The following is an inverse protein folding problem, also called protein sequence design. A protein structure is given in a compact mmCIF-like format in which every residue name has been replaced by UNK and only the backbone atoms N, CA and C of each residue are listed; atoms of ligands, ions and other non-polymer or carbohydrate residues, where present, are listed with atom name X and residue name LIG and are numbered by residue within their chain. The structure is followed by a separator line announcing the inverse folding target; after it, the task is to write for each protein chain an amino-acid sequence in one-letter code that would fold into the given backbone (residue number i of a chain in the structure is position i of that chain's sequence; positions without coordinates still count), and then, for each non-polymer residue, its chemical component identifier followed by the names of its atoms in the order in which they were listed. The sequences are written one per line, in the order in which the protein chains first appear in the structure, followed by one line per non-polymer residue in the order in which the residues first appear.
data_IF_866508847953
#
_entry.id   IF_866508847953
#
_cell.length_a   1.000
_cell.length_b   1.000
_cell.length_c   1.000
_cell.angle_alpha   90.00
_cell.angle_beta   90.00
_cell.angle_gamma   90.00
#
_symmetry.space_group_name_H-M   'P 1'
#
loop_
_entity.id
_entity.type
_entity.pdbx_description
1 polymer ?
#
# COMPACT_ATOMS: atom_id res chain seq x y z
N UNK A 1 3.41 -45.70 22.36
CA UNK A 1 4.83 -45.85 21.21
C UNK A 1 4.61 -44.30 20.37
N UNK A 2 4.63 -44.05 20.64
CA UNK A 2 3.99 -42.57 20.07
C UNK A 2 5.87 -42.04 18.97
N UNK A 3 5.64 -42.54 17.39
CA UNK A 3 6.70 -42.05 17.29
C UNK A 3 7.26 -40.81 16.98
N UNK A 4 8.80 -40.99 16.84
CA UNK A 4 9.09 -39.64 17.53
C UNK A 4 8.96 -38.57 16.32
N UNK A 5 8.47 -36.85 16.41
CA UNK A 5 8.67 -36.07 15.34
C UNK A 5 10.00 -36.02 14.64
N UNK A 6 10.07 -35.82 12.95
CA UNK A 6 11.02 -35.95 12.93
C UNK A 6 11.46 -34.00 12.95
N UNK A 7 12.99 -34.04 13.08
CA UNK A 7 13.19 -32.72 12.77
C UNK A 7 12.82 -31.68 12.24
N UNK A 8 12.37 -31.76 10.81
CA UNK A 8 11.73 -31.13 9.70
C UNK A 8 10.52 -30.74 9.85
N UNK A 9 9.57 -31.32 11.03
CA UNK A 9 7.90 -30.92 11.30
C UNK A 9 8.13 -30.01 11.93
N UNK A 10 9.36 -29.56 12.97
CA UNK A 10 8.87 -28.50 13.50
C UNK A 10 9.58 -27.05 12.85
N UNK A 11 10.64 -27.18 11.79
CA UNK A 11 10.98 -26.35 11.56
C UNK A 11 10.54 -25.31 10.49
N UNK A 12 9.35 -26.13 9.19
CA UNK A 12 8.83 -24.93 8.57
C UNK A 12 7.84 -24.17 9.54
N UNK A 13 6.98 -24.98 10.19
CA UNK A 13 6.07 -23.30 11.30
C UNK A 13 7.22 -22.44 11.54
N UNK A 14 8.21 -23.00 12.69
CA UNK A 14 8.89 -21.86 12.71
C UNK A 14 10.00 -20.83 11.40
N UNK A 15 9.99 -21.43 10.40
CA UNK A 15 10.54 -20.35 9.21
C UNK A 15 9.24 -19.74 8.52
N UNK A 16 7.93 -20.03 8.74
CA UNK A 16 6.76 -19.42 8.33
C UNK A 16 6.61 -18.12 9.17
N UNK A 17 6.47 -18.62 10.26
CA UNK A 17 6.41 -17.47 11.55
C UNK A 17 7.50 -16.24 11.37
N UNK A 18 9.09 -16.77 11.07
CA UNK A 18 9.74 -15.74 10.77
C UNK A 18 9.84 -14.76 9.78
N UNK A 19 9.64 -15.70 8.28
CA UNK A 19 8.93 -14.97 7.43
C UNK A 19 7.97 -13.80 7.43
N UNK A 20 6.70 -14.54 8.40
CA UNK A 20 5.50 -13.29 8.67
C UNK A 20 5.71 -12.13 9.05
N UNK A 21 6.65 -12.47 10.61
CA UNK A 21 7.19 -11.30 11.83
C UNK A 21 8.12 -10.04 10.15
N UNK A 22 9.04 -10.42 9.69
CA UNK A 22 9.61 -9.50 9.01
C UNK A 22 9.08 -8.82 7.60
N UNK A 23 7.82 -9.41 7.35
CA UNK A 23 7.49 -9.68 5.75
C UNK A 23 6.09 -8.84 5.82
N UNK A 24 5.53 -8.90 6.82
CA UNK A 24 3.75 -8.60 6.67
C UNK A 24 3.28 -7.34 6.27
N UNK A 25 4.42 -6.07 7.23
CA UNK A 25 3.82 -4.98 7.13
C UNK A 25 4.22 -4.57 5.74
N UNK A 26 5.19 -4.95 4.96
CA UNK A 26 5.75 -4.70 3.83
C UNK A 26 5.01 -5.18 2.18
N UNK A 27 4.35 -6.53 2.90
CA UNK A 27 3.71 -7.28 1.81
C UNK A 27 2.13 -6.68 1.97
N UNK A 28 1.59 -6.34 3.24
CA UNK A 28 0.37 -5.64 3.26
C UNK A 28 0.15 -3.83 2.46
N UNK A 29 1.36 -3.54 2.42
CA UNK A 29 1.74 -2.04 1.80
C UNK A 29 1.69 -2.27 0.16
N UNK A 30 2.16 -3.67 -0.30
CA UNK A 30 1.95 -4.02 -1.85
C UNK A 30 0.82 -4.41 -2.16
N UNK A 31 0.26 -5.41 -1.52
CA UNK A 31 -1.24 -5.75 -1.62
C UNK A 31 -2.27 -4.57 -1.76
N UNK A 32 -2.08 -4.00 -0.54
CA UNK A 32 -2.89 -2.35 -0.60
C UNK A 32 -2.58 -1.52 -1.57
N UNK A 33 -1.70 -0.92 -2.09
CA UNK A 33 -1.57 -0.11 -3.49
C UNK A 33 -2.05 -1.05 -4.67
N UNK A 34 -1.84 -2.39 -4.33
CA UNK A 34 -2.42 -2.92 -6.10
C UNK A 34 -3.80 -3.14 -5.49
N UNK A 35 -4.61 -3.58 -4.31
CA UNK A 35 -6.12 -4.00 -4.41
C UNK A 35 -7.03 -2.29 -4.20
N UNK A 36 -6.43 -1.25 -3.74
CA UNK A 36 -7.09 -0.06 -3.32
C UNK A 36 -8.46 -0.20 -2.04
N UNK A 37 -8.32 -1.70 -1.66
CA UNK A 37 -9.45 -2.06 -0.35
C UNK A 37 -8.67 -2.66 0.71
N UNK A 38 -9.26 -2.10 1.66
CA UNK A 38 -8.72 -2.59 3.08
C UNK A 38 -8.70 -4.05 3.03
N UNK A 39 -10.15 -4.56 3.03
CA UNK A 39 -10.54 -6.17 3.17
C UNK A 39 -10.34 -7.05 2.23
N UNK A 40 -10.07 -6.80 1.07
CA UNK A 40 -9.18 -7.01 0.02
C UNK A 40 -7.38 -7.49 0.41
N UNK A 41 -7.61 -6.25 0.49
CA UNK A 41 -5.85 -6.62 0.40
C UNK A 41 -5.58 -7.76 2.10
N UNK A 42 -6.32 -7.58 2.89
CA UNK A 42 -6.29 -7.88 4.45
C UNK A 42 -6.13 -9.83 3.81
N UNK A 43 -7.25 -9.89 2.77
CA UNK A 43 -7.43 -11.36 2.10
C UNK A 43 -6.22 -12.03 1.36
N UNK A 44 -5.80 -10.82 0.16
CA UNK A 44 -4.83 -11.74 -0.89
C UNK A 44 -3.60 -11.81 0.31
N UNK A 45 -3.31 -11.16 1.29
CA UNK A 45 -2.06 -11.06 1.97
C UNK A 45 -2.51 -12.13 2.95
N UNK A 46 -3.27 -12.83 3.32
CA UNK A 46 -3.66 -14.27 3.82
C UNK A 46 -3.06 -15.53 2.96
N UNK A 47 -3.91 -15.11 1.54
CA UNK A 47 -4.29 -15.87 0.56
C UNK A 47 -2.46 -16.72 0.41
N UNK A 48 -1.63 -14.62 -0.11
CA UNK A 48 -0.35 -15.27 -0.17
C UNK A 48 0.24 -15.96 1.00
N UNK A 49 0.66 -15.69 2.11
CA UNK A 49 0.87 -16.53 3.10
C UNK A 49 0.73 -18.00 3.14
N UNK A 50 -0.51 -18.10 2.80
CA UNK A 50 -1.20 -19.97 2.31
C UNK A 50 -0.39 -20.70 1.28
N UNK A 51 -0.34 -19.63 0.06
CA UNK A 51 0.47 -20.09 -0.57
C UNK A 51 2.27 -20.02 -0.53
N UNK A 52 2.55 -19.01 0.23
CA UNK A 52 3.98 -19.36 0.35
C UNK A 52 4.26 -20.75 1.55
N UNK A 53 3.53 -20.92 2.62
CA UNK A 53 3.38 -22.23 3.26
C UNK A 53 3.63 -23.52 2.57
N UNK A 54 2.54 -23.26 1.41
CA UNK A 54 2.56 -24.79 0.77
C UNK A 54 3.47 -24.74 -0.51
N UNK A 55 4.53 -23.89 -0.58
CA UNK A 55 6.20 -24.10 -1.51
C UNK A 55 7.36 -23.46 -0.29
N UNK A 56 6.95 -23.76 0.94
CA UNK A 56 8.23 -23.09 1.95
C UNK A 56 9.41 -23.49 1.77
N UNK A 57 9.11 -25.01 1.18
CA UNK A 57 10.31 -25.89 0.97
C UNK A 57 11.10 -24.86 -0.59
N UNK A 58 10.68 -24.11 -1.35
CA UNK A 58 11.33 -23.85 -2.38
C UNK A 58 11.61 -22.24 -2.15
N UNK A 59 11.80 -21.48 -0.88
CA UNK A 59 12.15 -20.35 -0.51
C UNK A 59 13.43 -20.34 -0.40
N UNK A 60 14.07 -19.38 -0.48
CA UNK A 60 15.71 -19.37 -0.61
C UNK A 60 15.84 -19.03 1.31
N UNK A 61 17.22 -19.10 1.60
CA UNK A 61 17.71 -19.18 2.97
C UNK A 61 17.93 -17.77 3.79
N UNK A 62 18.25 -17.04 2.79
CA UNK A 62 18.56 -16.00 3.10
C UNK A 62 17.07 -14.70 2.97
N UNK A 63 17.12 -13.82 4.47
CA UNK A 63 16.14 -13.21 4.34
C UNK A 63 15.52 -12.57 3.26
N UNK A 64 16.76 -11.49 2.62
CA UNK A 64 16.07 -10.83 0.92
C UNK A 64 15.70 -11.85 0.10
N UNK A 65 16.36 -12.90 -0.33
CA UNK A 65 15.80 -14.19 -1.25
C UNK A 65 13.83 -14.66 -0.93
N UNK A 66 14.07 -15.22 0.08
CA UNK A 66 13.00 -15.62 0.62
C UNK A 66 11.75 -14.06 0.86
N UNK A 67 11.94 -13.24 1.05
CA UNK A 67 11.38 -11.81 0.61
C UNK A 67 10.57 -11.51 -0.43
N UNK A 68 12.01 -11.38 -1.58
CA UNK A 68 11.69 -11.01 -3.14
C UNK A 68 10.92 -12.46 -3.50
N UNK A 69 11.33 -13.98 -3.30
CA UNK A 69 10.52 -14.91 -3.43
C UNK A 69 8.88 -15.24 -3.24
N UNK A 70 8.82 -14.14 -2.05
CA UNK A 70 7.53 -14.06 -1.20
C UNK A 70 6.79 -12.58 -2.12
N UNK A 71 7.36 -11.61 -2.57
CA UNK A 71 6.76 -10.38 -3.32
C UNK A 71 6.19 -11.27 -5.18
N UNK A 72 7.44 -12.41 -4.98
CA UNK A 72 6.92 -12.65 -6.75
C UNK A 72 5.93 -13.84 -6.43
N UNK A 73 6.23 -14.60 -5.61
CA UNK A 73 4.31 -15.55 -5.52
C UNK A 73 3.27 -14.34 -5.63
N UNK A 74 3.70 -13.57 -4.42
CA UNK A 74 2.19 -12.26 -4.23
C UNK A 74 1.51 -11.73 -5.63
N UNK A 75 2.63 -11.42 -6.47
CA UNK A 75 2.28 -10.58 -7.24
C UNK A 75 0.93 -11.72 -8.82
N UNK A 76 2.34 -12.81 -8.70
CA UNK A 76 1.31 -13.90 -9.35
C UNK A 76 -0.32 -13.86 -9.29
N UNK A 77 -0.17 -14.53 -7.69
CA UNK A 77 -1.79 -14.26 -7.18
C UNK A 77 -2.15 -13.00 -7.70
N UNK A 78 -2.03 -12.08 -7.52
CA UNK A 78 -2.54 -10.83 -7.94
C UNK A 78 -3.21 -11.08 -9.27
N UNK A 79 -2.02 -11.02 -9.81
CA UNK A 79 -2.63 -11.18 -11.28
C UNK A 79 -3.86 -11.97 -12.08
N UNK A 80 -3.70 -12.94 -11.24
CA UNK A 80 -4.96 -13.94 -11.31
C UNK A 80 -6.39 -13.47 -10.82
N UNK A 81 -6.05 -12.79 -9.32
CA UNK A 81 -7.33 -12.21 -8.34
C UNK A 81 -8.00 -10.48 -8.94
N UNK A 82 -6.65 -10.22 -9.32
CA UNK A 82 -7.44 -8.75 -9.62
C UNK A 82 -7.33 -8.35 -11.02
N UNK A 83 -8.47 -7.55 -11.33
CA UNK A 83 -9.42 -7.20 -12.74
C UNK A 83 -8.21 -7.10 -13.92
N UNK A 84 -8.19 -7.73 -15.34
CA UNK A 84 -7.24 -7.44 -16.19
C UNK A 84 -7.18 -5.84 -16.65
N UNK A 85 -7.88 -5.09 -15.99
CA UNK A 85 -8.42 -3.46 -16.67
C UNK A 85 -8.29 -2.79 -15.05
N UNK A 86 -7.93 -1.39 -15.21
CA UNK A 86 -8.46 -0.73 -13.62
C UNK A 86 -10.05 -0.18 -13.30
N UNK A 87 -10.34 -0.91 -12.11
CA UNK A 87 -11.63 -1.12 -11.84
C UNK A 87 -11.81 1.16 -11.57
N UNK A 88 -11.03 1.88 -11.37
CA UNK A 88 -11.12 3.41 -11.45
C UNK A 88 -10.23 3.39 -12.51
N UNK A 89 -10.64 5.22 -13.28
CA UNK A 89 -9.67 5.98 -13.91
C UNK A 89 -9.58 7.24 -13.44
N UNK A 90 -8.97 8.05 -14.01
CA UNK A 90 -8.57 9.83 -13.57
C UNK A 90 -9.78 10.73 -13.85
N UNK A 91 -11.25 10.28 -14.49
CA UNK A 91 -12.13 10.49 -14.42
C UNK A 91 -13.21 10.59 -13.34
N UNK A 92 -13.20 9.36 -12.82
CA UNK A 92 -14.03 8.81 -11.37
C UNK A 92 -13.64 9.81 -10.41
N UNK A 93 -12.03 9.73 -10.42
CA UNK A 93 -11.51 10.17 -9.14
C UNK A 93 -11.09 11.66 -9.44
N UNK A 94 -11.60 12.60 -10.07
CA UNK A 94 -11.79 13.91 -10.32
C UNK A 94 -13.22 14.35 -10.04
N UNK A 95 -13.98 13.67 -10.48
CA UNK A 95 -15.92 13.27 -10.30
C UNK A 95 -15.95 13.55 -8.80
N UNK A 96 -15.23 12.27 -7.92
CA UNK A 96 -15.47 11.76 -6.27
C UNK A 96 -14.77 13.36 -5.55
N UNK A 97 -13.32 13.59 -5.95
CA UNK A 97 -12.83 14.33 -5.07
C UNK A 97 -13.01 15.84 -5.74
N UNK A 98 -13.11 16.35 -7.31
CA UNK A 98 -13.48 17.61 -6.79
C UNK A 98 -14.45 18.38 -8.16
N UNK A 99 -15.66 17.24 -8.21
CA UNK A 99 -16.56 17.60 -8.52
C UNK A 99 -17.58 18.73 -8.16
N UNK A 100 -17.60 19.02 -6.63
CA UNK A 100 -18.04 20.15 -5.35
C UNK A 100 -17.29 21.20 -5.09
N UNK A 101 -17.50 22.21 -4.77
CA UNK A 101 -17.14 23.35 -3.67
C UNK A 101 -16.79 22.37 -2.53
N UNK A 102 -15.73 23.01 -1.96
CA UNK A 102 -15.40 22.34 -0.74
C UNK A 102 -16.04 22.76 0.56
N UNK A 103 -16.01 21.55 1.19
CA UNK A 103 -17.18 21.36 2.04
C UNK A 103 -16.26 22.25 3.91
N UNK A 104 -15.93 23.38 3.65
CA UNK A 104 -15.25 23.92 4.95
C UNK A 104 -15.73 23.88 6.30
N UNK A 105 -16.90 23.52 6.79
CA UNK A 105 -18.17 23.65 7.90
C UNK A 105 -17.58 21.97 8.54
N UNK A 106 -17.03 21.12 7.41
CA UNK A 106 -16.59 19.77 8.00
C UNK A 106 -15.06 19.69 8.51
N UNK A 107 -13.93 20.61 7.83
CA UNK A 107 -13.32 20.96 8.23
C UNK A 107 -12.47 21.09 9.43
N UNK A 108 -13.61 22.34 9.69
CA UNK A 108 -13.37 23.84 10.46
C UNK A 108 -14.02 22.55 12.06
N UNK A 109 -14.81 22.11 12.05
CA UNK A 109 -14.97 20.98 13.00
C UNK A 109 -14.22 20.50 13.66
N UNK A 110 -13.26 19.79 12.76
CA UNK A 110 -12.27 18.69 13.54
C UNK A 110 -10.73 19.10 14.44
N UNK A 111 -10.66 18.32 15.48
CA UNK A 111 -9.15 18.95 16.19
C UNK A 111 -8.35 18.77 15.45
N UNK A 112 -7.36 19.43 15.70
CA UNK A 112 -5.65 18.99 14.97
C UNK A 112 -5.47 17.34 15.00
N UNK A 113 -5.52 16.76 16.04
CA UNK A 113 -5.22 15.15 15.75
C UNK A 113 -6.33 14.17 14.61
N UNK A 114 -7.73 14.76 15.21
CA UNK A 114 -8.71 13.68 13.87
C UNK A 114 -8.58 14.75 12.24
N UNK A 115 -8.14 15.81 12.62
CA UNK A 115 -7.64 16.74 11.26
C UNK A 115 -6.33 15.63 10.25
N UNK A 116 -5.19 15.52 11.09
CA UNK A 116 -4.27 14.90 10.53
C UNK A 116 -4.37 13.66 10.02
N UNK A 117 -5.02 12.63 10.86
CA UNK A 117 -5.76 11.39 10.21
C UNK A 117 -6.33 11.31 9.03
N UNK A 118 -7.30 12.03 9.00
CA UNK A 118 -8.27 12.36 7.81
C UNK A 118 -7.68 13.28 6.95
N UNK A 119 -6.48 13.96 6.73
CA UNK A 119 -5.44 14.06 5.86
C UNK A 119 -4.39 12.98 5.38
N UNK A 120 -4.08 12.03 6.07
CA UNK A 120 -3.26 11.32 5.78
C UNK A 120 -4.50 9.90 5.24
N UNK A 121 -5.70 9.77 5.93
CA UNK A 121 -6.34 8.79 5.25
C UNK A 121 -6.61 9.34 3.71
N UNK A 122 -6.43 10.84 3.64
CA UNK A 122 -7.46 10.82 2.22
C UNK A 122 -5.61 10.76 1.18
N UNK A 123 -4.54 11.32 1.72
CA UNK A 123 -3.49 10.97 1.01
C UNK A 123 -3.29 10.05 0.74
N UNK A 124 -3.36 8.66 1.41
CA UNK A 124 -3.36 6.89 1.37
C UNK A 124 -4.23 6.73 0.25
N UNK A 125 -5.60 7.21 0.22
CA UNK A 125 -6.58 6.98 -0.24
C UNK A 125 -6.34 7.26 -2.05
N UNK A 126 -6.09 8.69 -1.87
CA UNK A 126 -5.76 9.25 -3.19
C UNK A 126 -4.76 9.03 -4.22
N UNK A 127 -3.70 9.23 -3.08
CA UNK A 127 -2.30 8.35 -4.18
C UNK A 127 -2.35 7.11 -4.59
N UNK A 128 -2.86 6.33 -3.71
CA UNK A 128 -3.52 4.89 -4.27
C UNK A 128 -4.25 4.58 -5.50
N UNK A 129 -5.41 5.57 -5.52
CA UNK A 129 -6.35 5.48 -6.29
C UNK A 129 -5.47 6.32 -7.93
N UNK A 130 -4.76 6.86 -7.68
CA UNK A 130 -4.13 7.29 -8.97
C UNK A 130 -3.02 6.05 -9.63
N UNK A 131 -2.62 5.22 -9.12
CA UNK A 131 -1.86 4.63 -9.32
C UNK A 131 -2.82 2.61 -9.59
N UNK A 132 -3.97 3.21 -9.19
CA UNK A 132 -5.15 2.15 -9.47
C UNK A 132 -5.83 2.47 -10.83
N UNK A 133 -5.64 3.66 -11.46
CA UNK A 133 -5.69 4.35 -12.59
C UNK A 133 -5.11 3.60 -13.57
N UNK A 134 -4.04 3.41 -13.25
CA UNK A 134 -3.04 2.47 -14.29
C UNK A 134 -3.64 0.71 -14.32
N UNK A 135 -2.56 0.52 -15.87
CA UNK A 135 -3.26 -1.27 -16.31
C UNK A 135 -2.43 -1.62 -15.09
N UNK A 136 -3.09 -3.19 -14.95
CA UNK A 136 -2.02 -3.67 -13.46
C UNK A 136 -0.81 -4.11 -13.67
N UNK A 137 -0.04 -4.20 -14.99
CA UNK A 137 1.50 -4.30 -15.06
C UNK A 137 2.14 -3.46 -14.69
N UNK A 138 1.26 -2.08 -15.21
CA UNK A 138 1.97 -0.72 -14.97
C UNK A 138 2.28 -0.28 -13.69
N UNK A 139 0.91 -0.56 -12.87
CA UNK A 139 1.00 -0.42 -11.49
C UNK A 139 2.12 -1.14 -10.67
N UNK A 140 1.75 -2.74 -10.99
CA UNK A 140 2.75 -3.23 -10.20
C UNK A 140 4.52 -2.48 -10.39
N UNK A 141 4.73 -2.12 -11.75
CA UNK A 141 6.27 -1.63 -11.99
C UNK A 141 6.35 -0.33 -11.26
N UNK A 142 5.22 0.56 -10.90
CA UNK A 142 5.34 1.64 -10.17
C UNK A 142 5.68 1.39 -8.76
N UNK A 143 4.68 0.09 -8.31
CA UNK A 143 4.57 -0.11 -6.91
C UNK A 143 6.04 -0.46 -6.32
N UNK A 144 6.69 -0.94 -6.85
CA UNK A 144 7.50 -2.04 -7.14
C UNK A 144 8.76 -0.93 -6.58
N UNK A 145 8.99 0.17 -7.36
CA UNK A 145 9.96 1.34 -7.56
C UNK A 145 9.90 2.02 -6.44
N UNK A 146 8.43 2.92 -6.64
CA UNK A 146 8.74 4.27 -6.12
C UNK A 146 8.14 3.62 -4.81
N UNK A 147 7.33 2.44 -4.54
CA UNK A 147 7.05 2.45 -3.03
C UNK A 147 7.72 1.13 -2.08
N UNK A 148 7.93 0.29 -2.87
CA UNK A 148 8.92 -1.02 -2.12
C UNK A 148 10.21 -0.36 -2.35
N UNK A 149 10.83 0.37 -3.12
CA UNK A 149 12.21 0.65 -3.41
C UNK A 149 12.83 -0.65 -3.84
N UNK A 150 12.43 -1.22 -4.73
CA UNK A 150 13.37 -1.80 -5.27
C UNK A 150 14.16 -1.72 -6.49
N UNK A 151 15.23 -2.77 -6.88
CA UNK A 151 16.52 -2.28 -7.88
C UNK A 151 15.01 -2.69 -9.22
N UNK A 152 15.58 -2.21 -10.36
CA UNK A 152 15.50 -2.37 -11.73
C UNK A 152 14.96 -3.88 -11.76
N UNK A 153 15.83 -4.47 -11.42
CA UNK A 153 16.53 -6.11 -11.32
C UNK A 153 15.79 -6.94 -10.94
N UNK A 154 15.51 -6.26 -9.18
CA UNK A 154 14.82 -7.07 -8.44
C UNK A 154 13.53 -6.86 -8.68
N UNK A 155 12.62 -5.81 -9.21
CA UNK A 155 11.23 -5.40 -9.47
C UNK A 155 11.25 -6.52 -11.08
N UNK A 156 12.26 -6.57 -12.21
CA UNK A 156 11.91 -7.10 -13.14
C UNK A 156 11.98 -8.59 -12.87
N UNK A 157 12.49 -9.31 -11.87
CA UNK A 157 12.54 -10.80 -11.83
C UNK A 157 11.16 -10.90 -11.03
N UNK A 158 10.82 -10.49 -9.65
CA UNK A 158 9.68 -10.39 -9.10
C UNK A 158 8.65 -10.31 -9.92
N UNK A 159 8.26 -9.57 -10.80
CA UNK A 159 7.50 -9.46 -11.82
C UNK A 159 7.23 -10.22 -13.35
N UNK A 160 8.24 -11.32 -13.08
CA UNK A 160 8.17 -12.56 -13.96
C UNK A 160 8.45 -11.85 -15.22
N UNK A 161 8.71 -10.50 -15.35
CA UNK A 161 8.75 -10.06 -17.30
C UNK A 161 10.68 -9.79 -17.45
N UNK A 162 10.62 -9.45 -18.36
CA UNK A 162 12.44 -9.03 -18.82
C UNK A 162 12.41 -7.82 -18.39
N UNK A 163 14.22 -7.01 -18.03
CA UNK A 163 14.26 -5.83 -17.79
C UNK A 163 13.66 -4.64 -18.91
N UNK A 164 13.65 -5.05 -20.02
CA UNK A 164 13.50 -4.06 -20.98
C UNK A 164 11.68 -3.81 -21.01
N UNK A 165 11.00 -4.75 -20.88
CA UNK A 165 9.53 -4.82 -20.46
C UNK A 165 9.45 -3.95 -19.36
N UNK A 166 10.33 -4.14 -17.93
CA UNK A 166 9.95 -3.69 -17.11
C UNK A 166 10.06 -2.09 -17.30
N UNK A 167 11.21 -1.36 -17.62
CA UNK A 167 11.50 -0.33 -18.03
C UNK A 167 10.13 0.65 -19.22
N UNK A 168 10.07 -0.56 -19.22
CA UNK A 168 8.68 0.38 -20.69
C UNK A 168 7.57 0.76 -19.63
N UNK A 169 6.97 -0.63 -19.40
CA UNK A 169 6.05 -0.24 -18.29
C UNK A 169 6.24 0.55 -16.94
N UNK A 170 7.31 1.08 -16.43
CA UNK A 170 7.51 2.25 -15.11
C UNK A 170 7.48 3.52 -16.02
N UNK A 171 8.20 3.66 -17.23
CA UNK A 171 7.86 4.70 -18.17
C UNK A 171 6.59 5.48 -18.05
N UNK A 172 5.88 4.42 -18.58
CA UNK A 172 4.47 4.16 -19.21
C UNK A 172 3.29 5.23 -17.61
N UNK A 173 3.89 4.02 -16.52
CA UNK A 173 3.56 4.76 -15.20
C UNK A 173 3.87 5.91 -14.79
N UNK A 174 5.00 5.97 -15.08
CA UNK A 174 5.98 7.31 -14.64
C UNK A 174 4.78 8.17 -15.07
N UNK A 175 4.75 8.69 -16.49
CA UNK A 175 4.31 9.58 -17.46
C UNK A 175 3.06 9.63 -17.00
N UNK A 176 2.07 8.59 -17.24
CA UNK A 176 0.62 9.02 -17.20
C UNK A 176 0.13 9.30 -15.28
N UNK A 177 1.33 8.99 -14.26
CA UNK A 177 0.72 9.63 -12.95
C UNK A 177 1.37 11.30 -13.52
N UNK A 178 2.64 10.81 -13.82
CA UNK A 178 2.94 12.74 -13.91
C UNK A 178 2.04 13.54 -14.37
N UNK A 179 1.32 13.48 -15.86
CA UNK A 179 0.21 14.22 -16.45
C UNK A 179 -0.90 14.30 -15.93
N UNK A 180 -0.85 13.69 -14.68
CA UNK A 180 -2.15 13.58 -14.24
C UNK A 180 -2.11 14.43 -12.62
N UNK A 181 -1.13 14.11 -12.04
CA UNK A 181 -0.91 14.94 -10.77
C UNK A 181 0.01 16.15 -10.89
N UNK A 182 0.86 16.38 -12.04
CA UNK A 182 1.21 17.97 -12.09
C UNK A 182 0.14 19.32 -12.32
N UNK A 183 -0.61 19.16 -12.86
CA UNK A 183 -1.61 20.35 -13.17
C UNK A 183 -2.63 20.09 -11.50
N UNK A 184 -2.83 19.05 -11.03
CA UNK A 184 -3.39 18.66 -10.02
C UNK A 184 -3.06 18.90 -8.59
N UNK A 185 -2.20 18.51 -8.03
CA UNK A 185 -1.93 17.88 -6.36
C UNK A 185 -0.86 19.27 -5.93
N UNK A 186 -1.35 19.48 -4.55
CA UNK A 186 -0.38 20.80 -3.89
C UNK A 186 1.03 19.93 -3.67
N UNK A 187 1.15 18.92 -3.61
CA UNK A 187 2.39 18.21 -3.21
C UNK A 187 3.04 18.23 -4.45
N UNK A 188 2.75 18.61 -5.31
CA UNK A 188 3.42 18.34 -6.56
C UNK A 188 4.48 19.78 -7.15
N UNK A 189 2.83 20.88 -7.26
CA UNK A 189 3.05 22.22 -7.04
C UNK A 189 2.59 22.74 -6.22
N UNK A 190 2.59 23.56 -5.09
CA UNK A 190 2.30 24.59 -4.09
C UNK A 190 0.79 25.27 -4.65
N UNK A 191 0.92 25.90 -6.08
CA UNK A 191 0.19 26.36 -6.82
C UNK A 191 -1.05 25.98 -7.35
N UNK A 192 -0.70 24.62 -7.63
CA UNK A 192 -1.80 23.68 -7.97
C UNK A 192 -3.36 23.60 -7.30
N UNK A 193 -4.17 23.81 -8.09
CA UNK A 193 -5.64 23.74 -7.36
C UNK A 193 -6.32 22.69 -6.16
N UNK A 194 -5.79 21.50 -6.57
CA UNK A 194 -6.15 20.54 -5.61
C UNK A 194 -5.31 20.32 -3.98
N UNK A 195 -6.07 21.01 -2.95
CA UNK A 195 -5.50 21.08 -1.60
C UNK A 195 -6.50 20.01 -0.93
N UNK A 196 -5.55 19.04 -0.37
CA UNK A 196 -5.87 17.84 0.72
C UNK A 196 -6.65 18.31 1.88
N UNK A 197 -6.38 19.44 2.27
CA UNK A 197 -7.13 19.89 3.53
C UNK A 197 -8.84 20.61 2.66
N UNK A 198 -8.86 21.00 1.33
CA UNK A 198 -10.05 21.38 0.62
C UNK A 198 -10.85 20.44 0.16
N UNK A 199 -10.46 19.05 0.65
CA UNK A 199 -11.06 17.58 -0.05
C UNK A 199 -11.46 16.50 0.88
N UNK A 200 -11.12 16.73 2.01
CA UNK A 200 -11.57 15.80 3.19
C UNK A 200 -13.34 16.08 3.51
N UNK A 201 -13.39 16.92 3.29
CA UNK A 201 -14.90 17.17 3.83
C UNK A 201 -15.50 16.57 2.14
N UNK A 202 -15.22 17.00 1.28
CA UNK A 202 -15.83 15.85 0.39
C UNK A 202 -15.44 14.76 0.15
N UNK A 203 -14.35 14.09 0.37
CA UNK A 203 -14.02 12.78 0.50
C UNK A 203 -14.84 11.70 1.86
N UNK A 204 -15.07 12.22 3.13
CA UNK A 204 -15.56 11.77 4.30
C UNK A 204 -17.64 11.86 3.38
N UNK A 205 -18.03 13.10 2.74
CA UNK A 205 -19.13 12.95 2.11
C UNK A 205 -19.30 12.08 1.36
N UNK A 206 -18.60 11.86 0.46
CA UNK A 206 -18.94 10.65 -0.53
C UNK A 206 -18.14 9.21 -0.60
N UNK A 207 -17.91 9.12 0.90
CA UNK A 207 -17.56 7.98 1.61
C UNK A 207 -16.04 7.45 0.68
N UNK A 208 -15.26 8.16 0.55
CA UNK A 208 -13.91 8.08 -0.18
C UNK A 208 -12.72 8.01 0.91
N UNK A 209 -12.97 7.94 2.22
CA UNK A 209 -12.33 8.23 3.74
C UNK A 209 -13.35 7.83 4.25
N UNK A 210 -13.31 7.00 5.28
CA UNK A 210 -14.15 6.84 6.66
C UNK A 210 -13.85 7.68 7.69
N UNK A 211 -15.04 7.92 8.28
CA UNK A 211 -14.67 8.60 9.59
C UNK A 211 -14.06 8.32 10.75
N UNK A 212 -13.03 8.95 11.60
CA UNK A 212 -12.52 8.18 12.51
C UNK A 212 -13.45 7.56 13.15
N UNK A 213 -13.40 6.23 13.80
CA UNK A 213 -14.35 5.80 15.02
C UNK A 213 -14.26 6.58 16.22
N UNK A 214 -15.05 7.14 16.71
CA UNK A 214 -15.39 7.96 17.95
C UNK A 214 -15.33 7.21 19.12
N UNK A 215 -14.47 6.48 19.83
CA UNK A 215 -14.70 5.92 21.01
C UNK A 215 -13.22 5.03 21.45
N UNK A 216 -12.10 5.00 21.34
CA UNK A 216 -10.56 4.82 21.92
C UNK A 216 -10.27 5.49 22.64
N UNK A 217 -10.20 5.42 23.91
CA UNK A 217 -9.40 5.96 24.77
C UNK A 217 -7.47 5.00 24.87
N UNK A 218 -6.80 6.02 23.98
CA UNK A 218 -5.55 5.46 23.30
C UNK A 218 -3.96 6.24 24.63
N UNK A 219 -3.40 6.02 25.09
CA UNK A 219 -2.53 6.37 25.70
C UNK A 219 -1.29 6.59 24.60
N UNK A 220 -0.85 6.25 23.83
CA UNK A 220 0.00 5.96 22.80
C UNK A 220 -0.64 7.49 22.05
N UNK A 221 0.76 8.28 21.60
CA UNK A 221 1.07 9.42 20.71
C UNK A 221 0.02 8.86 19.24
N UNK A 222 -0.35 9.14 18.69
CA UNK A 222 -0.86 8.97 17.32
C UNK A 222 0.30 9.16 16.63
N UNK A 223 0.76 8.24 16.27
CA UNK A 223 2.08 8.46 15.14
C UNK A 223 2.11 9.34 14.44
N UNK A 224 2.47 10.77 14.00
CA UNK A 224 2.28 11.98 13.62
C UNK A 224 2.14 11.40 12.26
N UNK A 225 0.90 11.60 11.47
CA UNK A 225 0.81 10.91 10.04
C UNK A 225 1.14 12.06 9.12
N UNK A 226 1.27 13.01 9.42
CA UNK A 226 1.12 13.87 8.13
C UNK A 226 1.95 15.45 8.58
N UNK A 227 2.97 15.24 7.88
CA UNK A 227 3.94 16.50 7.61
C UNK A 227 3.13 16.91 6.55
N UNK A 228 2.65 18.35 6.29
CA UNK A 228 2.41 18.91 5.19
C UNK A 228 2.80 18.96 4.05
N UNK A 229 4.06 18.76 3.63
CA UNK A 229 4.68 18.31 2.34
C UNK A 229 5.81 17.69 3.03
N UNK A 230 6.41 16.36 2.14
CA UNK A 230 7.23 15.77 2.73
C UNK A 230 7.56 14.77 3.74
N UNK A 231 6.44 13.62 3.44
CA UNK A 231 6.06 13.24 4.98
C UNK A 231 7.31 12.21 5.61
N UNK A 232 7.51 12.79 6.55
CA UNK A 232 8.13 12.31 7.67
C UNK A 232 8.47 14.07 8.92
N UNK A 233 8.99 13.75 9.73
CA UNK A 233 9.33 14.88 11.04
C UNK A 233 10.49 15.87 9.76
N UNK A 234 10.90 15.62 9.20
CA UNK A 234 12.71 15.75 9.22
C UNK A 234 11.84 17.19 7.54
N UNK A 235 10.69 16.86 7.14
CA UNK A 235 10.42 17.64 5.60
C UNK A 235 9.71 18.20 5.39
N UNK A 236 9.14 18.52 6.53
CA UNK A 236 8.00 19.12 6.56
C UNK A 236 8.38 21.01 5.73
N UNK A 237 7.17 20.96 4.95
CA UNK A 237 7.16 22.08 4.29
C UNK A 237 7.82 22.52 3.01
N UNK A 238 8.50 21.71 2.65
CA UNK A 238 9.30 20.90 1.48
C UNK A 238 8.62 20.59 0.00
N UNK A 239 7.87 21.84 -1.12
CA UNK A 239 7.74 20.64 -1.97
C UNK A 239 8.22 19.78 -2.41
N UNK A 240 7.51 18.55 -2.81
CA UNK A 240 8.45 17.02 -3.26
C UNK A 240 7.81 17.30 -4.72
N UNK A 241 8.65 18.23 -5.66
CA UNK A 241 8.23 18.48 -6.98
C UNK A 241 8.60 16.69 -8.00
N UNK A 242 9.50 15.85 -7.34
CA UNK A 242 9.39 14.72 -7.93
C UNK A 242 8.63 13.71 -7.15
N UNK A 243 7.89 13.67 -8.00
CA UNK A 243 6.46 12.14 -8.08
C UNK A 243 6.84 11.01 -7.76
N UNK A 244 8.18 10.70 -7.72
CA UNK A 244 9.09 9.53 -7.19
C UNK A 244 8.79 9.58 -5.82
N UNK A 245 9.89 10.53 -4.88
CA UNK A 245 9.90 10.89 -4.09
C UNK A 245 8.59 10.88 -3.13
N UNK A 246 7.52 11.88 -3.76
CA UNK A 246 6.34 11.63 -2.81
C UNK A 246 5.57 10.53 -2.74
N UNK A 247 5.88 9.65 -3.79
CA UNK A 247 5.28 8.27 -3.35
C UNK A 247 6.33 7.29 -2.49
N UNK A 248 7.69 7.65 -2.65
CA UNK A 248 8.32 6.99 -1.79
C UNK A 248 8.78 7.45 -0.46
N UNK A 249 8.17 8.37 0.19
CA UNK A 249 7.58 8.88 1.27
C UNK A 249 5.93 8.56 2.01
N UNK A 250 5.23 8.16 0.64
CA UNK A 250 3.77 8.08 1.02
C UNK A 250 3.83 7.03 2.35
N UNK A 251 3.27 7.34 3.11
CA UNK A 251 3.30 6.81 5.00
C UNK A 251 2.45 5.08 4.17
N UNK A 252 3.37 4.25 4.96
CA UNK A 252 2.82 2.81 5.52
C UNK A 252 1.03 2.88 5.38
N UNK A 253 0.27 2.14 4.50
CA UNK A 253 -0.96 2.14 5.12
C UNK A 253 -1.35 0.96 6.49
N UNK A 254 -1.89 1.86 7.89
CA UNK A 254 -2.21 1.04 8.38
C UNK A 254 -2.69 -0.35 8.28
N UNK A 255 -2.38 -1.81 8.62
CA UNK A 255 -2.72 -2.98 8.16
C UNK A 255 -4.29 -3.20 9.41
N UNK A 256 -5.10 -3.85 8.82
CA UNK A 256 -5.94 -4.65 10.23
C UNK A 256 -5.34 -4.59 11.26
N UNK A 257 -5.80 -4.27 12.98
CA UNK A 257 -5.39 -5.03 13.85
C UNK A 257 -5.07 -6.01 14.43
N UNK A 258 -5.77 -6.80 13.90
CA UNK A 258 -5.99 -8.33 14.12
C UNK A 258 -5.71 -9.02 12.85
N UNK A 259 -5.03 -9.26 11.70
CA UNK A 259 -4.07 -9.20 10.63
C UNK A 259 -3.10 -10.30 11.10
N UNK A 260 -2.26 -9.84 11.43
CA UNK A 260 -0.60 -10.22 12.02
C UNK A 260 -1.15 -11.60 12.69
N UNK A 261 -2.12 -11.10 14.06
CA UNK A 261 -2.14 -12.00 15.17
C UNK A 261 -3.04 -13.68 14.67
N UNK A 262 -4.04 -12.95 13.21
CA UNK A 262 -4.80 -14.13 12.97
C UNK A 262 -4.15 -14.89 12.17
N UNK A 263 -2.87 -14.46 11.22
CA UNK A 263 -1.97 -15.26 10.51
C UNK A 263 -1.29 -16.31 11.46
N UNK A 264 -0.41 -15.49 12.17
CA UNK A 264 -0.23 -16.26 13.32
C UNK A 264 -0.61 -17.34 14.46
N UNK A 265 -1.82 -17.18 14.64
CA UNK A 265 -2.88 -17.85 15.24
C UNK A 265 -3.48 -19.51 14.22
N UNK A 266 -3.44 -19.16 13.05
CA UNK A 266 -3.39 -19.81 11.55
C UNK A 266 -2.18 -21.04 11.15
N UNK A 267 -1.13 -20.15 11.68
CA UNK A 267 0.24 -20.82 11.58
C UNK A 267 0.14 -22.01 12.70
N UNK A 268 -0.18 -21.61 14.15
CA UNK A 268 -0.04 -22.38 15.25
C UNK A 268 -1.05 -23.66 15.17
N UNK A 269 -1.99 -23.33 14.77
CA UNK A 269 -2.84 -24.35 14.20
C UNK A 269 -2.90 -25.31 13.07
N UNK A 270 -1.87 -24.73 12.50
CA UNK A 270 -1.31 -25.78 11.14
C UNK A 270 -2.49 -26.02 10.10
N UNK A 271 -3.16 -24.09 9.99
CA UNK A 271 -4.48 -23.97 9.38
C UNK A 271 -3.30 -23.39 7.70
N UNK A 272 -2.39 -22.77 7.56
CA UNK A 272 -1.07 -22.21 6.72
C UNK A 272 -0.50 -23.64 6.26
#
# INVERSE_FOLDING_TARGET
MSAPESPESSAAPARLRELVEHTWRRLYNLVFRMALDRDRAARYVEDAYAAAAAQLADAPADDRGAELWLMKLTHKLLEERLPRQPEVNFDILDETLRSEATRTDVVRSLSDPQRDLLLWELKQGCMTSVINCLSPGERAAFVATHILRMSDDDAAATLDITLSAFKVRLSRARKKVGDYLASRCEHVNPMNPCRCPARVGTALAKGFIKAVPSGGISLRPAGVPYGRYGSGADHDDVPLRDISTIYANLPEPDPPLALRDRLMARIDAGEL
#
